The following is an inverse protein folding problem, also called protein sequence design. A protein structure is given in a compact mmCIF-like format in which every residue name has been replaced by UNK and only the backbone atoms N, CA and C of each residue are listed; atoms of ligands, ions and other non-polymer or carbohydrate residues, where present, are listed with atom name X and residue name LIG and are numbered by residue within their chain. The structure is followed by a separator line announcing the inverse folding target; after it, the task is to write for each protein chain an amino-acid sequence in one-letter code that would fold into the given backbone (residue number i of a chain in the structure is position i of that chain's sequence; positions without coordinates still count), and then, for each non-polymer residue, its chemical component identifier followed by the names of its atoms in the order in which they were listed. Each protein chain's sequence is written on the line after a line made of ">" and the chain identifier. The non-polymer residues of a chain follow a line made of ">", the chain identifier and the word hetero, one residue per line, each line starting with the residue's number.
data_IF_636581957014
#
_entry.id   IF_636581957014
#
_cell.length_a   1.000
_cell.length_b   1.000
_cell.length_c   1.000
_cell.angle_alpha   90.00
_cell.angle_beta   90.00
_cell.angle_gamma   90.00
#
_symmetry.space_group_name_H-M   'P 1'
#
loop_
_entity.id
_entity.type
_entity.pdbx_description
1 polymer ?
#
# COMPACT_ATOMS: atom_id res chain seq x y z
N UNK A 1 -13.70 -20.16 -8.47
CA UNK A 1 -14.64 -19.59 -8.45
C UNK A 1 -13.70 -18.27 -8.40
N UNK A 2 -13.68 -16.86 -8.91
CA UNK A 2 -13.99 -16.00 -9.38
C UNK A 2 -13.56 -15.40 -7.85
N UNK A 3 -12.28 -14.73 -7.56
CA UNK A 3 -11.90 -14.16 -6.11
C UNK A 3 -12.71 -12.41 -6.35
N UNK A 4 -13.39 -12.22 -5.45
CA UNK A 4 -14.24 -10.67 -5.35
C UNK A 4 -12.88 -9.67 -5.16
N UNK A 5 -13.11 -8.61 -5.82
CA UNK A 5 -12.29 -7.62 -4.70
C UNK A 5 -12.96 -6.75 -3.26
N UNK A 6 -11.85 -7.39 -2.37
CA UNK A 6 -11.72 -7.14 -0.70
C UNK A 6 -11.73 -5.34 -0.54
N UNK A 7 -12.70 -5.53 -0.09
CA UNK A 7 -12.66 -3.67 0.85
C UNK A 7 -12.71 -3.56 2.42
N UNK A 8 -11.68 -2.40 2.33
CA UNK A 8 -11.54 -2.31 3.74
C UNK A 8 -11.27 -1.00 3.84
N UNK A 9 -12.09 -0.49 5.15
CA UNK A 9 -12.25 0.76 5.58
C UNK A 9 -10.93 0.92 6.56
N UNK A 10 -10.07 2.03 7.38
CA UNK A 10 -9.58 2.43 8.69
C UNK A 10 -9.76 4.17 8.75
N UNK A 11 -10.17 4.21 9.80
CA UNK A 11 -10.30 5.38 10.52
C UNK A 11 -9.13 5.45 11.73
N UNK A 12 -8.76 6.66 11.10
CA UNK A 12 -7.13 7.27 11.71
C UNK A 12 -7.83 8.23 12.69
N UNK A 13 -6.37 8.27 13.92
CA UNK A 13 -6.79 8.77 15.06
C UNK A 13 -7.07 10.57 14.94
N UNK A 14 -7.56 11.48 15.35
CA UNK A 14 -7.43 13.14 15.01
C UNK A 14 -6.02 13.36 15.39
N UNK A 15 -5.87 13.90 14.30
CA UNK A 15 -4.81 14.85 14.21
C UNK A 15 -4.53 16.48 15.43
N UNK A 16 -3.70 16.81 15.18
CA UNK A 16 -3.32 18.01 16.33
C UNK A 16 -4.14 18.87 16.39
N UNK A 17 -4.41 19.49 15.20
CA UNK A 17 -5.48 20.23 14.51
C UNK A 17 -7.29 19.92 15.55
N UNK A 18 -7.18 18.76 14.78
CA UNK A 18 -8.91 18.44 15.32
C UNK A 18 -8.96 18.34 17.21
N UNK A 19 -7.96 17.56 17.54
CA UNK A 19 -7.62 17.64 18.81
C UNK A 19 -7.95 18.85 19.66
N UNK A 20 -7.17 19.93 19.09
CA UNK A 20 -7.42 21.65 19.77
C UNK A 20 -8.12 22.16 19.41
N UNK A 21 -9.17 21.96 18.12
CA UNK A 21 -10.69 22.66 17.96
C UNK A 21 -11.66 21.42 18.94
N UNK A 22 -11.16 20.60 19.69
CA UNK A 22 -12.16 19.84 19.93
C UNK A 22 -13.12 19.21 19.19
N UNK A 23 -12.81 18.65 18.02
CA UNK A 23 -13.70 18.16 17.21
C UNK A 23 -14.02 17.01 17.76
N UNK A 24 -15.70 16.85 17.28
CA UNK A 24 -16.31 15.70 17.90
C UNK A 24 -15.86 14.18 16.58
N UNK A 25 -15.80 13.27 17.37
CA UNK A 25 -15.70 11.95 16.29
C UNK A 25 -16.98 11.15 15.76
N UNK A 26 -17.09 11.29 14.56
CA UNK A 26 -18.32 10.98 14.07
C UNK A 26 -18.46 9.53 12.95
N UNK A 27 -17.41 8.74 13.95
CA UNK A 27 -17.21 7.42 13.42
C UNK A 27 -17.01 6.78 14.05
N UNK A 28 -17.71 5.46 14.01
CA UNK A 28 -17.72 4.15 14.79
C UNK A 28 -17.43 2.95 14.21
N UNK A 29 -16.69 2.04 14.69
CA UNK A 29 -16.65 1.01 13.76
C UNK A 29 -16.74 -0.72 14.86
N UNK A 30 -17.13 -1.59 14.88
CA UNK A 30 -17.43 -2.53 15.01
C UNK A 30 -17.73 -3.89 14.09
N UNK A 31 -16.67 -5.17 14.30
CA UNK A 31 -16.37 -5.78 13.58
C UNK A 31 -16.16 -5.45 12.18
N UNK A 32 -17.01 -6.30 11.54
CA UNK A 32 -17.39 -5.86 9.66
C UNK A 32 -17.70 -4.42 9.30
N UNK A 33 -18.71 -3.65 10.28
CA UNK A 33 -19.37 -2.34 10.24
C UNK A 33 -18.92 -1.14 10.34
N UNK A 34 -18.87 0.00 9.45
CA UNK A 34 -18.39 0.85 9.78
C UNK A 34 -20.01 2.37 9.74
N UNK A 35 -19.99 2.71 10.91
CA UNK A 35 -21.62 3.66 11.27
C UNK A 35 -20.46 4.87 11.03
N UNK A 36 -21.36 6.24 10.63
CA UNK A 36 -21.36 7.18 10.38
C UNK A 36 -22.62 8.00 10.96
N UNK A 37 -21.97 8.94 12.48
CA UNK A 37 -23.33 9.61 12.64
C UNK A 37 -23.14 11.02 12.08
N UNK A 38 -23.91 11.65 12.43
CA UNK A 38 -24.22 13.06 12.45
C UNK A 38 -23.80 14.16 13.30
N UNK A 39 -22.82 15.15 12.39
CA UNK A 39 -22.35 15.97 13.95
C UNK A 39 -23.08 16.48 14.47
N UNK A 40 -23.04 16.96 15.94
CA UNK A 40 -23.94 17.71 16.89
C UNK A 40 -23.54 19.36 16.31
N UNK A 41 -24.86 20.03 16.54
CA UNK A 41 -24.74 21.50 16.32
C UNK A 41 -24.88 21.98 14.98
N UNK A 42 -25.02 21.32 13.36
CA UNK A 42 -25.02 21.91 12.21
C UNK A 42 -26.48 22.95 12.31
N UNK A 43 -26.26 24.00 12.14
CA UNK A 43 -27.41 25.14 11.97
C UNK A 43 -28.67 24.45 11.04
N UNK A 44 -28.34 22.87 10.67
CA UNK A 44 -29.21 22.52 9.65
C UNK A 44 -30.33 21.79 11.20
N UNK A 45 -31.53 22.62 10.87
CA UNK A 45 -32.72 22.25 11.92
C UNK A 45 -33.03 20.83 11.68
N UNK A 46 -32.93 20.26 10.85
CA UNK A 46 -32.86 18.58 10.65
C UNK A 46 -31.91 17.67 10.92
N UNK A 47 -30.60 18.40 11.18
CA UNK A 47 -29.61 17.54 11.24
C UNK A 47 -29.48 16.42 12.89
N UNK A 48 -30.11 16.58 13.56
CA UNK A 48 -30.33 16.00 15.20
C UNK A 48 -31.88 14.44 14.36
N UNK A 49 -32.51 14.80 13.04
CA UNK A 49 -32.84 13.61 13.50
C UNK A 49 -32.88 12.34 11.93
N UNK A 50 -31.62 12.69 11.56
CA UNK A 50 -31.34 12.18 10.38
C UNK A 50 -30.26 10.72 11.16
N UNK A 51 -31.39 9.66 10.95
CA UNK A 51 -30.42 8.27 11.45
C UNK A 51 -28.81 8.02 10.91
N UNK A 52 -28.19 7.70 12.01
CA UNK A 52 -27.09 7.44 11.75
C UNK A 52 -26.59 6.50 10.49
N UNK A 53 -25.55 6.83 9.69
CA UNK A 53 -25.37 5.71 8.12
C UNK A 53 -24.43 4.82 8.81
N UNK A 54 -24.92 3.42 8.28
CA UNK A 54 -24.29 2.07 8.37
C UNK A 54 -23.73 1.40 7.09
N UNK A 55 -22.42 1.06 6.58
CA UNK A 55 -21.89 0.15 5.87
C UNK A 55 -21.33 -0.87 6.03
N UNK A 56 -21.26 -1.66 5.76
CA UNK A 56 -21.07 -3.24 5.56
C UNK A 56 -19.54 -3.52 4.67
N UNK A 57 -18.44 -3.76 5.32
CA UNK A 57 -17.09 -4.08 4.71
C UNK A 57 -16.21 -5.34 4.72
N UNK A 58 -15.57 -6.02 3.91
CA UNK A 58 -14.62 -7.17 4.28
C UNK A 58 -13.68 -6.91 5.65
N UNK A 59 -13.73 -5.69 5.82
CA UNK A 59 -12.70 -5.25 7.25
C UNK A 59 -13.00 -4.18 7.55
N UNK A 60 -12.89 -3.54 8.60
CA UNK A 60 -13.33 -1.90 9.56
C UNK A 60 -12.45 -1.89 10.43
N UNK A 61 -11.22 -1.33 10.44
CA UNK A 61 -10.01 -0.95 11.24
C UNK A 61 -10.58 0.52 12.11
N UNK A 62 -10.56 0.26 12.83
CA UNK A 62 -10.72 1.09 14.15
C UNK A 62 -9.18 1.71 14.73
N UNK A 63 -8.81 2.96 13.98
CA UNK A 63 -7.18 2.87 14.68
C UNK A 63 -7.28 4.01 15.34
N UNK A 64 -8.16 4.44 16.11
CA UNK A 64 -8.65 5.91 16.42
C UNK A 64 -7.71 6.11 17.93
N UNK A 65 -7.70 4.66 19.00
CA UNK A 65 -6.91 5.28 20.17
C UNK A 65 -6.74 3.95 20.50
N UNK A 66 -5.17 4.04 20.69
CA UNK A 66 -4.87 2.63 20.88
C UNK A 66 -5.11 1.99 22.54
N UNK A 67 -5.27 2.88 23.35
CA UNK A 67 -6.33 2.58 24.46
C UNK A 67 -7.11 1.41 24.67
N UNK A 68 -8.17 1.90 23.26
CA UNK A 68 -8.74 0.59 23.63
C UNK A 68 -8.60 -0.59 22.78
N UNK A 69 -7.52 -1.60 23.42
CA UNK A 69 -6.98 -2.33 22.85
C UNK A 69 -7.82 -2.94 22.09
N UNK A 70 -9.33 -3.47 22.52
CA UNK A 70 -10.84 -4.80 22.01
C UNK A 70 -10.92 -3.84 20.64
N UNK A 71 -10.60 -2.97 20.08
CA UNK A 71 -11.04 -2.18 19.18
C UNK A 71 -9.83 -1.71 18.47
N UNK A 72 -8.82 -1.58 18.72
CA UNK A 72 -7.82 -1.22 18.09
C UNK A 72 -6.94 -1.86 16.84
N UNK A 73 -6.91 -1.17 15.84
CA UNK A 73 -6.57 -1.99 14.62
C UNK A 73 -5.03 -1.08 14.59
N UNK A 74 -3.76 -1.95 15.01
CA UNK A 74 -2.72 -1.38 14.80
C UNK A 74 -2.24 -1.80 13.07
N UNK A 75 -1.07 -1.54 12.79
CA UNK A 75 -0.15 -1.38 11.61
C UNK A 75 0.11 -3.19 11.43
N UNK A 76 0.40 -4.01 11.92
CA UNK A 76 0.35 -5.56 12.02
C UNK A 76 -0.98 -5.75 11.77
N UNK A 77 -1.74 -5.88 12.56
CA UNK A 77 -3.46 -6.24 12.30
C UNK A 77 -3.79 -5.77 10.57
N UNK A 78 -4.04 -4.64 9.92
CA UNK A 78 -3.68 -4.25 9.24
C UNK A 78 -3.21 -5.19 7.56
N UNK A 79 -1.87 -5.48 8.06
CA UNK A 79 -0.97 -6.10 7.72
C UNK A 79 -1.31 -7.76 7.18
N UNK A 80 -2.03 -8.06 8.47
CA UNK A 80 -2.42 -9.41 8.55
C UNK A 80 -3.08 -9.87 7.61
N UNK A 81 -4.58 -8.80 7.80
CA UNK A 81 -5.68 -8.91 6.84
C UNK A 81 -5.80 -8.96 5.58
N UNK A 82 -5.17 -7.78 5.37
CA UNK A 82 -5.38 -7.57 3.63
C UNK A 82 -3.58 -7.47 2.88
N UNK A 83 -2.27 -7.34 3.90
CA UNK A 83 -1.13 -7.41 3.11
C UNK A 83 -0.76 -9.29 2.79
N UNK A 84 -1.05 -10.06 3.93
CA UNK A 84 -0.52 -11.23 3.71
C UNK A 84 -1.05 -12.50 2.66
N UNK A 85 -2.13 -11.98 2.77
CA UNK A 85 -3.20 -12.39 1.32
C UNK A 85 -2.91 -12.15 0.29
N UNK A 86 -1.99 -10.82 0.10
CA UNK A 86 -1.78 -10.79 -1.37
C UNK A 86 -0.48 -10.91 -1.64
N UNK A 87 0.82 -11.63 -0.53
CA UNK A 87 1.63 -12.13 -0.47
C UNK A 87 1.71 -13.58 -0.86
N UNK A 88 0.78 -14.39 -0.30
CA UNK A 88 0.14 -15.63 -0.52
C UNK A 88 0.00 -15.92 -2.06
N UNK A 89 -0.70 -15.28 -1.93
CA UNK A 89 -1.24 -14.98 -3.78
C UNK A 89 -0.22 -14.75 -5.24
N UNK A 90 0.70 -14.02 -4.60
CA UNK A 90 2.27 -13.47 -5.28
C UNK A 90 2.63 -14.68 -5.02
N UNK A 91 3.16 -15.93 -4.14
CA UNK A 91 4.12 -16.92 -4.41
C UNK A 91 3.23 -18.09 -5.05
N UNK A 92 1.92 -17.78 -5.34
CA UNK A 92 0.97 -18.74 -6.12
C UNK A 92 1.11 -18.81 -7.69
N UNK A 93 1.97 -17.41 -7.97
CA UNK A 93 2.05 -17.06 -9.45
C UNK A 93 0.74 -16.09 -9.50
N UNK A 94 -0.68 -15.36 -8.79
CA UNK A 94 -0.80 -14.77 -8.85
C UNK A 94 -0.66 -13.48 -9.13
N UNK A 95 -1.21 -12.20 -9.98
CA UNK A 95 -0.89 -10.82 -9.72
C UNK A 95 -1.77 -10.45 -8.75
N UNK A 96 -1.51 -9.74 -7.54
CA UNK A 96 -2.40 -9.09 -6.71
C UNK A 96 -1.87 -7.76 -6.53
N UNK A 97 -3.08 -6.81 -5.87
CA UNK A 97 -2.53 -5.58 -5.78
C UNK A 97 -3.50 -4.90 -4.76
N UNK A 98 -2.55 -3.91 -3.90
CA UNK A 98 -2.94 -3.22 -3.00
C UNK A 98 -3.40 -1.79 -3.07
N UNK A 99 -4.37 -0.98 -2.93
CA UNK A 99 -4.24 0.76 -3.38
C UNK A 99 -4.92 1.51 -2.22
N UNK A 100 -4.16 2.33 -1.72
CA UNK A 100 -5.16 3.10 -0.75
C UNK A 100 -5.83 4.00 -1.35
N UNK A 101 -6.97 4.55 -1.18
CA UNK A 101 -8.47 5.45 -1.39
C UNK A 101 -8.51 6.75 -0.27
N UNK A 102 -8.95 7.63 -0.45
CA UNK A 102 -9.43 8.32 0.78
C UNK A 102 -8.95 9.95 -0.03
N UNK A 103 -9.18 10.62 1.49
CA UNK A 103 -8.99 12.25 1.37
C UNK A 103 -7.97 12.22 1.50
N UNK A 104 -6.89 13.78 1.15
CA UNK A 104 -6.22 14.31 1.56
C UNK A 104 -5.73 14.02 2.97
N UNK A 105 -4.75 13.30 3.91
CA UNK A 105 -4.81 13.44 5.35
C UNK A 105 -5.53 12.17 6.10
N UNK A 106 -6.18 11.41 5.30
CA UNK A 106 -6.86 10.29 5.45
C UNK A 106 -6.16 9.42 6.37
N UNK A 107 -4.55 9.30 6.05
CA UNK A 107 -4.03 8.01 6.49
C UNK A 107 -3.35 7.00 5.61
N UNK A 108 -3.61 7.45 3.90
CA UNK A 108 -3.15 6.72 3.28
C UNK A 108 -1.34 6.25 2.92
N UNK A 109 -0.93 6.82 2.90
CA UNK A 109 0.78 6.49 3.54
C UNK A 109 1.08 6.35 4.39
N UNK A 110 0.30 6.50 5.58
CA UNK A 110 0.75 5.81 7.32
C UNK A 110 0.00 4.45 6.90
N UNK A 111 -0.58 4.21 5.88
CA UNK A 111 -0.97 2.49 5.89
C UNK A 111 -0.61 1.87 5.46
N UNK A 112 -0.10 2.55 3.62
CA UNK A 112 1.02 1.78 3.01
C UNK A 112 2.44 2.10 3.13
N UNK A 113 2.46 2.66 3.82
CA UNK A 113 4.47 2.99 3.78
C UNK A 113 4.88 2.97 5.39
N UNK A 114 3.52 3.62 6.37
CA UNK A 114 3.98 3.95 7.65
C UNK A 114 5.00 4.87 8.13
N UNK A 115 5.72 4.61 9.39
CA UNK A 115 6.30 5.33 9.81
C UNK A 115 7.78 4.31 10.17
N UNK A 116 8.74 5.36 10.49
CA UNK A 116 10.15 4.30 10.39
C UNK A 116 9.98 3.39 11.99
N UNK A 117 8.85 3.92 12.70
CA UNK A 117 8.76 2.66 14.43
C UNK A 117 7.31 2.55 14.02
N UNK A 118 6.41 2.40 12.88
CA UNK A 118 5.20 2.24 12.35
C UNK A 118 5.15 1.78 10.84
N UNK A 119 5.78 0.97 10.54
CA UNK A 119 5.97 0.08 9.29
C UNK A 119 4.78 -0.24 8.25
N UNK A 120 4.12 0.01 7.48
CA UNK A 120 2.91 -0.45 7.18
C UNK A 120 2.89 -1.26 5.98
N UNK A 121 2.08 -1.32 4.87
CA UNK A 121 1.53 -2.63 4.40
C UNK A 121 3.09 -2.95 3.86
N UNK A 122 3.73 -2.44 3.12
CA UNK A 122 4.53 -2.20 1.97
C UNK A 122 5.68 -2.70 2.68
N UNK A 123 6.56 -1.93 3.65
CA UNK A 123 7.47 -2.68 4.14
C UNK A 123 7.26 -3.81 4.98
N UNK A 124 6.15 -4.31 5.52
CA UNK A 124 5.57 -5.63 6.24
C UNK A 124 5.71 -6.78 4.99
N UNK A 125 4.93 -6.40 4.26
CA UNK A 125 4.93 -7.27 2.90
C UNK A 125 6.52 -7.70 1.89
N UNK A 126 7.55 -6.25 2.16
CA UNK A 126 8.93 -7.04 1.60
C UNK A 126 9.68 -7.91 2.73
N UNK A 127 9.11 -7.16 4.32
CA UNK A 127 9.85 -8.41 4.91
C UNK A 127 9.19 -9.82 5.46
N UNK A 128 8.26 -9.94 5.44
CA UNK A 128 7.69 -11.30 4.85
C UNK A 128 8.32 -11.98 3.78
N UNK A 129 8.40 -11.30 2.78
CA UNK A 129 8.78 -11.50 1.32
C UNK A 129 9.81 -12.38 1.34
N UNK A 130 10.69 -11.61 1.86
CA UNK A 130 12.26 -12.11 2.23
C UNK A 130 12.09 -13.18 3.10
N UNK A 131 11.81 -13.27 3.97
CA UNK A 131 11.55 -13.94 5.33
C UNK A 131 10.89 -16.00 4.73
N UNK A 132 10.11 -15.50 3.81
CA UNK A 132 9.41 -16.77 2.79
C UNK A 132 10.81 -17.39 1.97
N UNK A 133 11.04 -16.52 1.28
CA UNK A 133 11.96 -16.79 0.36
C UNK A 133 13.56 -17.65 1.48
N UNK A 134 13.84 -16.64 2.18
CA UNK A 134 15.01 -17.37 3.05
C UNK A 134 14.45 -18.61 3.86
N UNK A 135 13.56 -18.79 4.40
CA UNK A 135 12.59 -20.24 4.75
C UNK A 135 12.42 -20.89 3.97
N UNK A 136 12.40 -21.02 2.84
CA UNK A 136 12.11 -22.26 1.83
C UNK A 136 13.21 -23.20 1.92
N UNK A 137 13.46 -24.03 2.03
CA UNK A 137 14.42 -25.30 2.42
C UNK A 137 14.31 -26.00 0.82
N UNK A 138 14.00 -26.19 -0.41
CA UNK A 138 13.04 -26.48 -1.90
C UNK A 138 14.32 -26.04 -2.57
N UNK A 139 15.10 -27.27 -2.51
CA UNK A 139 16.39 -27.04 -3.43
C UNK A 139 16.18 -27.00 -5.44
N UNK A 140 14.80 -27.18 -5.79
CA UNK A 140 14.45 -27.28 -6.78
C UNK A 140 13.65 -25.79 -6.83
N UNK A 141 13.45 -24.93 -5.90
CA UNK A 141 12.95 -23.63 -5.98
C UNK A 141 13.78 -22.25 -5.97
N UNK A 142 14.00 -21.61 -6.99
CA UNK A 142 14.59 -20.57 -6.48
C UNK A 142 13.70 -19.35 -7.33
N UNK A 143 14.31 -17.91 -6.54
CA UNK A 143 13.71 -16.71 -6.95
C UNK A 143 14.32 -15.55 -7.10
N UNK A 144 13.81 -14.65 -8.04
CA UNK A 144 14.37 -13.26 -8.11
C UNK A 144 12.73 -12.53 -8.07
N UNK A 145 13.39 -11.55 -7.74
CA UNK A 145 12.70 -10.23 -6.50
C UNK A 145 13.02 -9.22 -7.77
N UNK A 146 12.12 -8.55 -8.72
CA UNK A 146 12.50 -7.11 -9.25
C UNK A 146 11.63 -5.97 -9.20
N UNK A 147 11.89 -4.67 -8.35
CA UNK A 147 11.32 -3.75 -7.80
C UNK A 147 11.40 -2.46 -8.94
N UNK A 148 10.30 -1.85 -8.87
CA UNK A 148 9.90 -0.48 -9.64
C UNK A 148 9.32 -0.23 -8.80
N UNK A 149 9.77 2.01 -8.48
CA UNK A 149 8.20 2.62 -8.02
C UNK A 149 8.68 3.92 -8.82
N UNK A 150 7.37 4.40 -8.79
CA UNK A 150 7.06 5.94 -9.84
C UNK A 150 5.95 6.31 -9.07
N UNK A 151 5.65 8.02 -9.20
CA UNK A 151 4.95 8.86 -9.37
C UNK A 151 4.51 9.21 -10.72
N UNK A 152 2.87 9.57 -10.25
CA UNK A 152 2.21 9.86 -11.62
C UNK A 152 1.62 11.18 -11.19
N UNK A 153 1.71 12.18 -11.72
CA UNK A 153 1.55 13.40 -11.34
C UNK A 153 1.17 14.37 -12.65
N UNK A 154 -0.32 14.81 -12.58
CA UNK A 154 -0.76 15.50 -14.13
C UNK A 154 -0.06 14.81 -15.04
N UNK A 155 -0.90 13.90 -15.12
CA UNK A 155 -0.47 12.52 -16.21
C UNK A 155 0.93 12.53 -17.05
N UNK A 156 1.53 12.89 -15.76
CA UNK A 156 3.30 12.33 -16.33
C UNK A 156 3.95 11.78 -15.32
N UNK A 157 4.51 10.77 -15.90
CA UNK A 157 5.08 9.42 -14.76
C UNK A 157 6.60 10.00 -14.76
N UNK A 158 6.74 9.85 -13.50
CA UNK A 158 8.38 9.82 -12.55
C UNK A 158 8.52 8.75 -12.41
N UNK A 159 9.95 8.36 -12.92
CA UNK A 159 10.94 7.32 -11.70
C UNK A 159 11.09 7.59 -10.44
N UNK A 160 10.99 7.20 -9.46
CA UNK A 160 11.33 7.24 -7.92
C UNK A 160 12.76 6.81 -7.48
N UNK A 161 13.00 5.85 -8.42
CA UNK A 161 14.24 5.11 -8.16
C UNK A 161 15.67 5.87 -9.44
N UNK A 162 15.19 6.89 -10.16
CA UNK A 162 16.07 6.95 -11.03
C UNK A 162 17.87 7.94 -9.85
N UNK A 163 18.95 7.53 -10.27
CA UNK A 163 19.61 8.12 -9.72
C UNK A 163 20.39 9.49 -10.01
N UNK A 164 20.26 9.72 -11.21
CA UNK A 164 20.27 11.28 -11.44
C UNK A 164 19.25 11.96 -11.06
N UNK A 165 17.87 11.89 -10.52
CA UNK A 165 17.10 12.43 -9.91
C UNK A 165 16.83 12.88 -10.73
N UNK A 166 16.84 12.80 -12.03
CA UNK A 166 15.72 13.39 -13.13
C UNK A 166 14.23 13.08 -13.36
N UNK A 167 13.72 14.58 -13.24
CA UNK A 167 12.18 14.68 -13.37
C UNK A 167 11.74 14.56 -15.14
N UNK A 168 12.45 13.44 -15.95
CA UNK A 168 12.03 13.34 -17.05
C UNK A 168 10.51 12.23 -16.39
N UNK A 169 9.63 13.09 -18.00
CA UNK A 169 8.29 12.53 -18.07
C UNK A 169 8.43 10.87 -18.86
N UNK A 170 8.60 9.86 -18.09
CA UNK A 170 8.51 8.89 -18.69
C UNK A 170 7.28 8.63 -20.12
N UNK A 171 7.37 7.69 -20.58
CA UNK A 171 6.10 7.48 -21.76
C UNK A 171 5.66 6.35 -21.04
N UNK A 172 4.03 6.42 -21.25
CA UNK A 172 3.23 5.03 -21.09
C UNK A 172 3.01 4.39 -22.58
N UNK A 173 3.77 3.24 -22.83
CA UNK A 173 3.47 2.84 -24.10
C UNK A 173 2.68 0.99 -23.80
N UNK A 174 2.39 0.82 -25.04
CA UNK A 174 1.70 -0.52 -24.48
C UNK A 174 2.06 -1.36 -25.47
N UNK A 175 2.75 -2.98 -25.14
CA UNK A 175 2.96 -3.79 -25.81
C UNK A 175 2.07 -5.10 -25.83
N UNK A 176 2.04 -5.42 -27.92
CA UNK A 176 0.51 -6.03 -28.14
C UNK A 176 0.46 -7.82 -27.29
N UNK A 177 1.67 -8.43 -26.64
CA UNK A 177 1.57 -9.67 -25.42
C UNK A 177 1.46 -8.90 -23.82
N UNK A 178 2.23 -7.91 -23.52
CA UNK A 178 2.54 -7.68 -22.31
C UNK A 178 1.42 -6.41 -21.58
N UNK A 179 0.93 -5.66 -22.40
CA UNK A 179 -0.42 -5.18 -22.14
C UNK A 179 0.93 -3.35 -22.02
N UNK A 180 -0.12 -2.76 -20.64
CA UNK A 180 1.02 -1.40 -20.94
C UNK A 180 1.74 -1.28 -20.16
N UNK A 181 3.29 -0.40 -20.01
CA UNK A 181 4.26 -0.29 -20.16
C UNK A 181 5.09 0.83 -19.57
N UNK A 182 6.02 1.44 -18.54
CA UNK A 182 6.46 2.29 -18.66
C UNK A 182 7.71 2.39 -19.61
N UNK A 183 7.91 2.94 -20.43
CA UNK A 183 9.71 2.90 -21.53
C UNK A 183 10.41 4.27 -20.11
N UNK A 184 11.57 2.98 -20.23
CA UNK A 184 12.36 3.47 -19.41
C UNK A 184 12.63 3.58 -17.98
N UNK A 185 11.62 2.91 -17.15
CA UNK A 185 11.32 3.08 -15.99
C UNK A 185 12.11 1.85 -15.09
N UNK A 186 12.94 2.14 -14.47
CA UNK A 186 14.04 1.52 -13.82
C UNK A 186 13.61 0.26 -12.57
N UNK A 187 13.67 -0.63 -13.43
CA UNK A 187 13.87 -1.90 -13.43
C UNK A 187 14.39 -3.19 -11.48
N UNK A 188 15.03 -2.74 -10.63
CA UNK A 188 16.17 -3.13 -10.15
C UNK A 188 15.70 -4.52 -9.49
N UNK A 189 17.14 -5.26 -9.50
CA UNK A 189 17.21 -6.60 -8.79
C UNK A 189 17.48 -6.42 -7.29
N UNK A 190 16.79 -7.05 -6.46
CA UNK A 190 16.94 -6.90 -5.25
C UNK A 190 16.93 -8.24 -4.66
N UNK A 191 18.12 -8.88 -3.66
CA UNK A 191 18.49 -9.78 -3.45
C UNK A 191 17.90 -10.43 -1.53
N UNK A 192 17.65 -9.19 -1.06
CA UNK A 192 17.47 -9.26 0.57
C UNK A 192 16.44 -7.83 0.73
N UNK A 193 16.13 -8.25 2.06
CA UNK A 193 14.90 -6.93 2.63
C UNK A 193 15.85 -5.70 3.13
N UNK A 194 17.31 -5.37 3.05
CA UNK A 194 17.64 -3.74 2.80
C UNK A 194 17.99 -3.23 2.08
N UNK A 195 17.92 -4.29 0.60
CA UNK A 195 18.11 -3.62 -0.72
C UNK A 195 16.93 -3.10 -1.14
N UNK A 196 15.35 -3.41 -0.85
CA UNK A 196 14.29 -3.02 -0.82
C UNK A 196 14.25 -1.81 -0.26
N UNK A 197 14.42 -1.92 0.99
CA UNK A 197 14.26 -0.60 1.92
C UNK A 197 15.07 0.14 1.69
N UNK A 198 16.12 0.79 1.07
CA UNK A 198 16.96 1.24 0.75
C UNK A 198 16.48 2.20 -0.49
N UNK A 199 15.95 1.27 -1.74
CA UNK A 199 15.18 1.94 -2.85
C UNK A 199 14.07 2.59 -2.35
N UNK A 200 13.14 1.65 -1.23
CA UNK A 200 12.12 2.73 -0.75
C UNK A 200 12.39 3.81 -0.20
N UNK A 201 13.37 3.87 0.65
CA UNK A 201 13.89 5.33 1.31
C UNK A 201 14.25 6.45 0.21
N UNK A 202 14.81 6.04 -0.79
CA UNK A 202 15.61 7.12 -1.83
C UNK A 202 14.17 7.46 -2.52
N UNK A 203 13.26 6.17 -2.97
CA UNK A 203 11.95 6.67 -3.52
C UNK A 203 11.16 7.66 -2.81
N UNK A 204 11.34 7.81 -1.32
CA UNK A 204 10.46 7.92 -0.44
C UNK A 204 10.84 9.73 -0.18
N UNK A 205 12.21 9.73 -0.34
CA UNK A 205 13.00 10.87 -0.30
C UNK A 205 12.62 12.02 -1.75
N UNK A 206 12.94 11.31 -3.10
CA UNK A 206 12.37 12.05 -4.13
C UNK A 206 11.10 12.73 -4.17
N UNK A 207 10.15 11.67 -3.99
CA UNK A 207 8.93 12.19 -3.65
C UNK A 207 8.75 13.44 -2.81
N UNK A 208 9.30 14.10 -1.46
CA UNK A 208 9.13 14.82 -0.34
C UNK A 208 10.18 15.78 -1.43
N UNK A 209 11.37 15.91 -1.93
CA UNK A 209 11.70 17.12 -2.17
C UNK A 209 11.14 17.62 -3.37
N UNK A 210 10.05 17.04 -4.27
CA UNK A 210 9.13 16.78 -5.09
C UNK A 210 8.17 18.04 -4.74
N UNK A 211 7.29 17.74 -3.19
CA UNK A 211 6.89 18.18 -2.71
C UNK A 211 7.42 19.37 -1.69
N UNK A 212 8.50 20.05 -1.95
CA UNK A 212 9.07 21.05 -0.97
C UNK A 212 9.06 22.44 -1.99
N UNK A 213 8.98 21.82 -3.38
CA UNK A 213 8.92 23.25 -4.32
C UNK A 213 7.43 23.77 -4.50
N UNK A 214 7.19 24.28 -3.76
CA UNK A 214 6.04 25.22 -3.88
C UNK A 214 4.24 25.08 -3.56
N UNK A 215 4.26 23.25 -3.90
CA UNK A 215 3.22 22.65 -3.61
C UNK A 215 3.10 21.67 -3.05
N UNK A 216 1.65 21.57 -2.51
CA UNK A 216 1.58 20.28 -1.86
C UNK A 216 1.40 19.17 -2.60
N UNK A 217 2.36 18.30 -3.35
CA UNK A 217 2.47 17.81 -4.35
C UNK A 217 1.73 16.22 -4.16
N UNK A 218 2.82 16.03 -2.71
CA UNK A 218 2.37 14.45 -2.35
C UNK A 218 1.24 14.41 -2.20
N UNK A 219 -0.18 15.25 -2.22
CA UNK A 219 -1.66 14.57 -2.05
C UNK A 219 -1.96 14.51 -3.48
N UNK A 220 -1.58 15.06 -4.83
CA UNK A 220 -2.25 14.99 -5.71
C UNK A 220 -1.64 14.24 -6.74
N UNK A 221 -0.53 13.47 -6.15
CA UNK A 221 0.28 12.28 -7.25
C UNK A 221 -0.24 11.26 -6.46
N UNK A 222 0.15 10.15 -7.43
CA UNK A 222 -0.31 9.18 -7.31
C UNK A 222 0.83 8.45 -6.87
N UNK A 223 1.16 7.40 -5.92
CA UNK A 223 2.61 6.12 -6.02
C UNK A 223 2.36 4.97 -6.46
N UNK A 224 3.12 4.41 -7.46
CA UNK A 224 2.73 3.42 -7.33
C UNK A 224 4.07 2.02 -6.82
N UNK A 225 4.26 1.14 -5.76
CA UNK A 225 5.40 0.54 -5.64
C UNK A 225 5.14 -1.14 -6.27
N UNK A 226 5.56 -1.28 -6.98
CA UNK A 226 5.64 -2.79 -7.84
C UNK A 226 6.83 -3.63 -7.47
N UNK A 227 6.05 -5.02 -7.51
CA UNK A 227 7.48 -6.16 -6.77
C UNK A 227 6.99 -7.33 -7.95
N UNK A 228 7.90 -7.53 -8.79
CA UNK A 228 7.84 -8.86 -9.45
C UNK A 228 8.34 -10.02 -9.22
N UNK A 229 8.08 -10.53 -8.61
CA UNK A 229 8.29 -12.07 -8.16
C UNK A 229 8.18 -13.22 -9.11
N UNK A 230 9.77 -13.64 -9.59
CA UNK A 230 9.39 -14.74 -10.55
C UNK A 230 9.93 -15.85 -9.59
N UNK A 231 9.32 -16.98 -9.82
CA UNK A 231 9.37 -18.03 -9.24
C UNK A 231 10.19 -18.95 -10.41
N UNK A 232 11.21 -19.85 -10.42
CA UNK A 232 11.99 -20.92 -11.12
C UNK A 232 12.43 -22.56 -10.50
N UNK A 233 11.00 -23.09 -11.19
CA UNK A 233 11.32 -24.50 -10.61
C UNK A 233 12.55 -25.13 -11.05
N UNK A 234 13.44 -26.19 -11.13
CA UNK A 234 14.12 -27.04 -11.64
C UNK A 234 14.54 -28.09 -11.22
N UNK A 235 14.11 -28.97 -12.02
CA UNK A 235 14.14 -30.89 -11.96
C UNK A 235 15.59 -30.94 -11.63
N UNK A 236 15.63 -31.29 -10.51
CA UNK A 236 16.98 -31.35 -10.05
C UNK A 236 17.61 -33.01 -10.74
N UNK A 237 16.80 -33.85 -11.26
CA UNK A 237 17.15 -35.36 -12.04
C UNK A 237 17.75 -34.82 -13.83
N UNK A 238 17.31 -33.87 -14.31
CA UNK A 238 17.28 -33.00 -15.54
C UNK A 238 17.91 -32.03 -15.91
N UNK A 239 18.05 -30.94 -14.89
CA UNK A 239 18.50 -29.92 -14.80
C UNK A 239 17.74 -28.83 -15.53
N UNK A 240 16.31 -29.03 -16.22
CA UNK A 240 16.06 -28.55 -16.87
C UNK A 240 14.96 -27.57 -15.61
N UNK A 241 14.99 -26.47 -16.28
CA UNK A 241 14.21 -25.13 -15.63
C UNK A 241 12.77 -24.90 -15.86
N UNK A 242 11.74 -24.40 -15.61
CA UNK A 242 10.72 -23.70 -15.37
C UNK A 242 10.21 -22.47 -14.80
N UNK A 243 9.91 -21.52 -15.55
CA UNK A 243 9.31 -20.28 -14.90
C UNK A 243 7.95 -20.27 -15.11
N UNK A 244 7.41 -19.78 -13.52
CA UNK A 244 6.55 -19.42 -12.92
C UNK A 244 6.13 -17.50 -12.88
N UNK A 245 5.44 -17.00 -13.61
CA UNK A 245 4.97 -15.62 -13.45
C UNK A 245 3.71 -15.56 -13.00
#
# INVERSE_FOLDING_TARGET
>A
MTDKVKVAVRVRPFNRREVDIGKQCVVDMKDCQTVLYHPSGTHDKDSHKRAPKTFAFDHSFWSIDENVKEKFACQSTVYARCGKEVLDKAFQGYNACIFAYGQTGSGKSYTMMGTAEQKGIIPRLCDALFEQITNNQDESLSYKCVVSYMEIYNEKVHDLLDPKGGRQNLRVREHNILGPYVDGLSSLAVSNFQDIDNLMSEGNKSRTVAATNMNSESSRSHAVFSIILTTTMTDLQSGVSEFFF
#
